data_IF_737839669532
#
_entry.id   IF_737839669532
#
_cell.length_a   1.000
_cell.length_b   1.000
_cell.length_c   1.000
_cell.angle_alpha   90.00
_cell.angle_beta   90.00
_cell.angle_gamma   90.00
#
_symmetry.space_group_name_H-M   'P 1'
#
loop_
_entity.id
_entity.type
_entity.pdbx_description
1 polymer ?
#
# COMPACT_ATOMS: atom_id res chain seq x y z
N UNK A 1 47.83 -38.40 4.07
CA UNK A 1 46.73 -37.42 4.79
C UNK A 1 45.63 -38.85 5.71
N UNK A 2 46.00 -38.36 7.05
CA UNK A 2 45.12 -39.14 7.42
C UNK A 2 42.99 -39.16 7.36
N UNK A 3 42.71 -39.71 6.82
CA UNK A 3 40.54 -39.64 6.68
C UNK A 3 40.16 -38.72 7.69
N UNK A 4 40.64 -38.56 8.70
CA UNK A 4 40.09 -37.38 10.15
C UNK A 4 40.44 -36.08 9.36
N UNK A 5 41.60 -35.86 8.56
CA UNK A 5 42.16 -34.75 8.25
C UNK A 5 41.16 -33.92 6.81
N UNK A 6 40.92 -35.07 6.15
CA UNK A 6 40.42 -34.73 5.20
C UNK A 6 38.90 -34.49 5.57
N UNK A 7 38.23 -35.42 6.40
CA UNK A 7 37.25 -35.31 7.09
C UNK A 7 36.90 -33.62 7.81
N UNK A 8 38.03 -33.04 8.57
CA UNK A 8 37.69 -31.85 9.10
C UNK A 8 37.72 -30.79 8.05
N UNK A 9 38.69 -31.01 7.07
CA UNK A 9 39.26 -30.34 5.86
C UNK A 9 37.65 -29.69 5.20
N UNK A 10 37.38 -30.93 4.90
CA UNK A 10 35.43 -31.25 4.23
C UNK A 10 34.32 -30.45 5.41
N UNK A 11 34.61 -30.62 6.63
CA UNK A 11 33.36 -30.27 7.43
C UNK A 11 33.66 -28.24 7.46
N UNK A 12 35.07 -27.92 7.55
CA UNK A 12 35.64 -26.56 7.58
C UNK A 12 34.94 -25.93 6.00
N UNK A 13 35.27 -26.74 4.69
CA UNK A 13 34.33 -25.85 3.70
C UNK A 13 33.09 -25.79 3.65
N UNK A 14 32.13 -26.90 3.83
CA UNK A 14 30.46 -26.96 4.36
C UNK A 14 30.33 -25.65 5.09
N UNK A 15 31.25 -25.74 6.66
CA UNK A 15 30.77 -24.45 7.18
C UNK A 15 30.80 -23.24 6.42
N UNK A 16 31.81 -22.75 5.82
CA UNK A 16 31.61 -21.79 5.03
C UNK A 16 30.77 -21.57 3.78
N UNK A 17 30.44 -22.22 3.34
CA UNK A 17 29.85 -22.32 2.93
C UNK A 17 28.25 -21.98 3.04
N UNK A 18 27.88 -22.48 3.96
CA UNK A 18 26.24 -22.37 4.99
C UNK A 18 26.57 -21.11 4.97
N UNK A 19 27.51 -21.07 5.78
CA UNK A 19 27.19 -19.23 6.43
C UNK A 19 27.43 -18.46 5.53
N UNK A 20 27.41 -18.56 4.00
CA UNK A 20 27.64 -17.86 2.70
C UNK A 20 26.26 -17.94 2.29
N UNK A 21 25.69 -18.88 2.34
CA UNK A 21 24.07 -19.34 2.27
C UNK A 21 23.20 -18.33 2.67
N UNK A 22 23.73 -18.59 4.29
CA UNK A 22 22.59 -17.76 5.42
C UNK A 22 22.77 -16.47 5.32
N UNK A 23 24.32 -15.40 4.65
CA UNK A 23 23.91 -14.17 3.97
C UNK A 23 23.41 -14.18 3.61
N UNK A 24 23.36 -14.77 2.23
CA UNK A 24 22.80 -14.42 1.35
C UNK A 24 21.16 -14.69 1.24
N UNK A 25 20.52 -15.10 2.20
CA UNK A 25 19.10 -15.83 2.38
C UNK A 25 19.40 -14.74 3.27
N UNK A 26 19.55 -14.17 4.06
CA UNK A 26 19.62 -13.30 5.07
C UNK A 26 19.17 -11.77 4.10
N UNK A 27 20.09 -11.16 3.30
CA UNK A 27 20.19 -10.43 2.57
C UNK A 27 18.78 -10.24 1.33
N UNK A 28 18.54 -11.20 1.03
CA UNK A 28 16.95 -11.63 0.55
C UNK A 28 15.76 -11.38 1.21
N UNK A 29 15.59 -11.44 2.24
CA UNK A 29 14.66 -11.48 3.02
C UNK A 29 14.81 -10.09 3.57
N UNK A 30 15.79 -8.98 3.72
CA UNK A 30 15.61 -8.08 4.02
C UNK A 30 15.34 -7.49 2.67
N UNK A 31 15.30 -7.36 1.89
CA UNK A 31 14.98 -6.66 0.54
C UNK A 31 13.66 -6.92 -0.33
N UNK A 32 13.18 -8.16 0.64
CA UNK A 32 11.85 -8.09 0.40
C UNK A 32 10.81 -7.21 1.57
N UNK A 33 11.75 -7.64 2.36
CA UNK A 33 10.92 -6.47 3.66
C UNK A 33 10.98 -5.44 3.11
N UNK A 34 11.81 -4.92 2.88
CA UNK A 34 11.89 -3.07 1.98
C UNK A 34 10.75 -3.18 1.04
N UNK A 35 10.75 -4.36 -0.02
CA UNK A 35 9.89 -4.42 -0.75
C UNK A 35 8.31 -4.02 -0.32
N UNK A 36 7.96 -5.19 0.64
CA UNK A 36 6.63 -5.30 1.07
C UNK A 36 6.26 -3.60 1.93
N UNK A 37 7.26 -3.16 2.79
CA UNK A 37 7.37 -2.08 3.46
C UNK A 37 7.04 -1.06 2.03
N UNK A 38 7.63 -0.52 0.96
CA UNK A 38 7.62 0.34 0.34
C UNK A 38 6.20 -0.05 -0.40
N UNK A 39 5.43 -1.16 -0.93
CA UNK A 39 4.40 -1.46 -1.60
C UNK A 39 3.22 -0.88 -0.52
N UNK A 40 3.47 -1.78 1.00
CA UNK A 40 2.49 -1.02 1.55
C UNK A 40 2.03 0.51 1.61
N UNK A 41 3.25 1.28 2.10
CA UNK A 41 2.90 2.51 1.90
C UNK A 41 2.37 3.59 0.74
N UNK A 42 2.86 2.32 -0.90
CA UNK A 42 2.05 2.82 -1.60
C UNK A 42 0.71 2.68 -2.40
N UNK A 43 0.12 1.66 -1.61
CA UNK A 43 -1.15 1.20 -1.65
C UNK A 43 -1.87 2.54 -0.38
N UNK A 44 -1.68 2.55 0.76
CA UNK A 44 -1.59 3.40 1.54
C UNK A 44 -2.35 4.81 0.81
N UNK A 45 -0.99 4.97 0.40
CA UNK A 45 -1.13 6.69 -0.42
C UNK A 45 -1.83 6.38 -1.45
N UNK A 46 -2.33 5.65 -2.20
CA UNK A 46 -3.00 5.37 -3.50
C UNK A 46 -4.56 5.63 -2.76
N UNK A 47 -4.76 4.68 -1.42
CA UNK A 47 -5.75 4.36 -0.67
C UNK A 47 -6.25 6.56 -0.80
N UNK A 48 -5.57 6.62 0.09
CA UNK A 48 -5.65 8.18 0.80
C UNK A 48 -6.11 9.19 -0.53
N UNK A 49 -5.43 9.43 -1.56
CA UNK A 49 -5.02 10.07 -2.84
C UNK A 49 -6.32 10.04 -3.92
N UNK A 50 -6.94 8.79 -3.46
CA UNK A 50 -8.60 8.58 -4.02
C UNK A 50 -9.06 7.93 -3.44
N UNK A 51 -10.05 8.39 -2.03
CA UNK A 51 -10.81 8.12 -1.41
C UNK A 51 -12.03 7.55 -1.62
N UNK A 52 -12.92 8.48 -2.81
CA UNK A 52 -13.66 8.35 -3.50
C UNK A 52 -13.94 7.13 -3.62
N UNK A 53 -12.93 6.15 -4.69
CA UNK A 53 -12.77 4.92 -5.38
C UNK A 53 -12.77 3.81 -4.96
N UNK A 54 -12.28 4.30 -3.19
CA UNK A 54 -12.55 3.15 -2.29
C UNK A 54 -13.13 2.97 -1.51
N UNK A 55 -14.47 4.27 -1.69
CA UNK A 55 -15.90 3.76 -0.76
C UNK A 55 -16.38 2.92 -1.11
N UNK A 56 -17.28 1.98 -0.39
CA UNK A 56 -17.85 1.14 -0.18
C UNK A 56 -19.64 1.62 -0.96
N UNK A 57 -20.36 0.78 -1.91
CA UNK A 57 -20.68 1.45 -2.68
C UNK A 57 -21.96 2.10 -2.11
N UNK A 58 -22.49 2.16 -0.80
CA UNK A 58 -23.38 2.40 -0.31
C UNK A 58 -22.67 3.92 0.44
N UNK A 59 -21.85 4.16 0.75
CA UNK A 59 -21.13 4.91 0.96
C UNK A 59 -20.71 6.18 0.10
N UNK A 60 -20.79 5.60 -1.07
CA UNK A 60 -20.43 5.75 -2.98
C UNK A 60 -21.98 6.78 -3.01
N UNK A 61 -23.12 5.66 -2.48
CA UNK A 61 -24.46 6.64 -3.24
C UNK A 61 -24.75 7.48 -2.19
N UNK A 62 -24.07 7.86 -1.02
CA UNK A 62 -24.73 8.65 0.31
C UNK A 62 -23.79 9.94 -0.43
N UNK A 63 -23.15 9.60 -0.60
CA UNK A 63 -22.01 11.18 -1.56
C UNK A 63 -22.03 11.47 -2.31
N UNK A 64 -22.77 10.75 -3.30
CA UNK A 64 -23.19 11.20 -4.68
C UNK A 64 -24.56 11.64 -4.14
N UNK A 65 -25.24 11.57 -3.48
CA UNK A 65 -26.77 12.42 -3.21
C UNK A 65 -26.41 13.26 -2.54
N UNK A 66 -25.50 13.61 -1.90
CA UNK A 66 -25.17 15.05 -1.18
C UNK A 66 -24.34 16.18 -2.19
N UNK A 67 -23.27 15.73 -3.13
CA UNK A 67 -23.31 16.51 -4.37
C UNK A 67 -24.37 16.64 -5.21
N UNK A 68 -25.09 15.94 -5.39
CA UNK A 68 -26.49 16.27 -6.24
C UNK A 68 -27.54 17.08 -5.42
N UNK A 69 -27.93 17.34 -4.14
CA UNK A 69 -28.00 18.49 -3.27
C UNK A 69 -27.64 19.53 -3.51
N UNK A 70 -26.06 19.40 -3.53
CA UNK A 70 -25.56 20.70 -3.71
C UNK A 70 -25.67 20.84 -5.26
N UNK A 71 -25.17 20.47 -6.07
CA UNK A 71 -25.55 21.36 -7.41
C UNK A 71 -26.93 22.05 -7.38
N UNK A 72 -27.66 21.02 -7.19
CA UNK A 72 -29.13 21.16 -7.21
C UNK A 72 -29.41 22.73 -6.46
N UNK A 73 -29.10 22.78 -5.22
CA UNK A 73 -28.83 24.13 -4.71
C UNK A 73 -27.72 25.24 -4.96
N UNK A 74 -26.98 25.21 -6.14
CA UNK A 74 -26.29 25.88 -6.74
C UNK A 74 -26.87 26.30 -7.83
N UNK A 75 -28.06 25.39 -8.73
CA UNK A 75 -28.11 25.47 -10.25
C UNK A 75 -30.06 26.12 -9.86
N UNK A 76 -30.38 25.33 -9.60
CA UNK A 76 -31.66 25.82 -9.19
C UNK A 76 -32.02 26.34 -7.86
N UNK A 77 -32.17 27.92 -7.40
CA UNK A 77 -32.31 28.76 -6.25
C UNK A 77 -33.57 29.20 -6.89
N UNK A 78 -34.65 30.05 -6.49
CA UNK A 78 -35.11 30.83 -7.30
C UNK A 78 -35.32 32.00 -6.35
N UNK A 79 -35.66 33.25 -7.01
CA UNK A 79 -35.28 34.47 -7.21
C UNK A 79 -36.33 35.09 -6.32
N UNK A 80 -36.56 36.16 -5.19
CA UNK A 80 -37.63 37.03 -5.06
C UNK A 80 -37.78 38.07 -6.07
N UNK A 81 -39.18 38.47 -6.13
CA UNK A 81 -39.43 40.10 -7.14
C UNK A 81 -38.03 40.65 -7.16
N UNK A 82 -37.05 41.13 -6.49
CA UNK A 82 -35.75 41.97 -6.21
C UNK A 82 -34.84 41.20 -6.61
N UNK A 83 -34.86 39.86 -7.29
CA UNK A 83 -33.77 39.26 -7.71
C UNK A 83 -32.72 38.69 -7.05
N UNK A 84 -33.22 38.56 -5.30
CA UNK A 84 -32.28 37.87 -4.27
C UNK A 84 -32.94 36.73 -4.49
N UNK A 85 -32.00 35.45 -4.24
CA UNK A 85 -31.83 34.04 -3.78
C UNK A 85 -32.15 34.18 -2.81
N UNK A 86 -33.80 33.57 -3.09
CA UNK A 86 -34.53 32.56 -1.72
C UNK A 86 -34.87 31.17 -1.85
N UNK A 87 -34.45 31.00 -0.51
CA UNK A 87 -33.77 29.16 -0.29
C UNK A 87 -35.47 28.33 -0.15
#
# INVERSE_FOLDING_TARGET
>A
MELREYINFLMAVIGVLMSLVGFLFWRILHRIEDKLEELHRLAHNCRESLPIRFLGRKEFDGYQSDIDKLWYAVNYHQHDQAGRVTR
#
